data_IF_714447044832
#
_entry.id   IF_714447044832
#
_cell.length_a   1.000
_cell.length_b   1.000
_cell.length_c   1.000
_cell.angle_alpha   90.00
_cell.angle_beta   90.00
_cell.angle_gamma   90.00
#
_symmetry.space_group_name_H-M   'P 1'
#
loop_
_entity.id
_entity.type
_entity.pdbx_description
1 polymer ?
#
# COMPACT_ATOMS: atom_id res chain seq x y z
N UNK A 1 -17.62 -13.40 4.71
CA UNK A 1 -17.25 -12.55 5.62
C UNK A 1 -15.73 -11.89 4.74
N UNK A 2 -15.72 -10.56 4.41
CA UNK A 2 -14.87 -9.29 4.32
C UNK A 2 -13.42 -9.63 5.28
N UNK A 3 -12.17 -10.01 5.44
CA UNK A 3 -11.28 -9.53 5.95
C UNK A 3 -11.34 -8.14 6.37
N UNK A 4 -10.93 -7.73 7.60
CA UNK A 4 -11.12 -6.29 8.35
C UNK A 4 -10.04 -5.86 8.55
N UNK A 5 -9.57 -4.67 8.53
CA UNK A 5 -8.40 -3.70 8.52
C UNK A 5 -8.14 -4.26 10.64
N UNK A 6 -8.88 -4.86 11.16
CA UNK A 6 -8.58 -5.26 12.43
C UNK A 6 -7.78 -6.73 12.40
N UNK A 7 -8.27 -7.72 11.54
CA UNK A 7 -7.61 -8.64 11.40
C UNK A 7 -5.95 -8.82 10.48
N UNK A 8 -6.54 -7.38 9.93
CA UNK A 8 -4.66 -7.29 9.12
C UNK A 8 -3.73 -6.83 10.18
N UNK A 9 -4.03 -5.98 11.38
CA UNK A 9 -3.45 -5.77 12.14
C UNK A 9 -3.31 -6.26 13.15
N UNK A 10 -3.90 -7.15 13.53
CA UNK A 10 -3.48 -8.53 14.35
C UNK A 10 -2.86 -9.25 13.83
N UNK A 11 -2.76 -9.89 12.94
CA UNK A 11 -1.75 -10.36 11.98
C UNK A 11 -0.50 -10.11 12.29
N UNK A 12 -0.36 -8.80 11.64
CA UNK A 12 1.11 -8.08 11.78
C UNK A 12 1.37 -7.88 13.09
N UNK A 13 0.60 -7.75 14.37
CA UNK A 13 1.35 -8.07 15.38
C UNK A 13 1.65 -9.02 15.85
N UNK A 14 1.14 -10.41 15.66
CA UNK A 14 1.59 -11.46 15.67
C UNK A 14 3.11 -11.94 14.86
N UNK A 15 3.21 -11.62 13.94
CA UNK A 15 4.24 -11.23 13.35
C UNK A 15 5.73 -10.60 13.73
N UNK A 16 5.32 -9.30 14.38
CA UNK A 16 6.41 -8.53 14.87
C UNK A 16 6.60 -9.30 16.05
N UNK A 17 5.67 -10.04 17.09
CA UNK A 17 5.86 -10.38 18.32
C UNK A 17 6.83 -11.81 18.15
N UNK A 18 6.66 -12.74 17.60
CA UNK A 18 8.02 -13.33 16.52
C UNK A 18 9.16 -12.81 15.93
N UNK A 19 8.99 -11.98 15.77
CA UNK A 19 10.12 -11.30 15.01
C UNK A 19 11.29 -10.40 16.11
N UNK A 20 10.48 -10.15 17.19
CA UNK A 20 10.82 -9.54 18.11
C UNK A 20 11.84 -10.60 19.27
N UNK A 21 10.80 -11.75 19.07
CA UNK A 21 11.50 -12.25 20.16
C UNK A 21 13.19 -13.13 19.73
N UNK A 22 14.08 -12.68 21.62
CA UNK A 22 15.86 -12.97 21.29
C UNK A 22 15.77 -14.53 21.19
N UNK A 23 15.36 -15.28 20.75
CA UNK A 23 15.55 -16.60 20.37
C UNK A 23 14.24 -17.40 19.60
N UNK A 24 14.26 -16.85 17.93
CA UNK A 24 14.31 -18.01 16.96
C UNK A 24 13.96 -19.05 17.13
N UNK A 25 13.15 -19.80 17.75
CA UNK A 25 13.51 -21.83 17.50
C UNK A 25 12.53 -21.82 16.05
N UNK A 26 13.05 -23.40 15.36
CA UNK A 26 12.36 -23.77 14.46
C UNK A 26 10.69 -23.46 14.41
N UNK A 27 10.04 -24.12 15.39
CA UNK A 27 8.47 -24.06 15.24
C UNK A 27 8.22 -22.34 14.89
N UNK A 28 8.87 -21.18 16.00
CA UNK A 28 8.23 -20.04 15.63
C UNK A 28 9.07 -19.52 13.94
N UNK A 29 9.98 -20.05 13.74
CA UNK A 29 10.38 -19.39 12.21
C UNK A 29 9.25 -20.22 11.29
N UNK A 30 8.67 -21.65 11.76
CA UNK A 30 7.71 -22.01 10.63
C UNK A 30 6.10 -21.47 10.58
N UNK A 31 6.47 -20.52 12.04
CA UNK A 31 4.87 -19.80 12.58
C UNK A 31 4.87 -18.72 11.84
N UNK A 32 5.94 -17.97 12.04
CA UNK A 32 6.38 -16.43 10.86
C UNK A 32 6.01 -16.64 9.75
N UNK A 33 6.45 -17.94 9.24
CA UNK A 33 6.94 -17.93 7.44
C UNK A 33 5.10 -18.46 7.21
N UNK A 34 4.56 -19.02 7.57
CA UNK A 34 2.79 -19.36 7.57
C UNK A 34 2.36 -18.33 7.83
N UNK A 35 2.36 -17.45 8.74
CA UNK A 35 1.53 -16.17 8.91
C UNK A 35 1.91 -15.00 7.88
N UNK A 36 3.35 -15.01 7.41
CA UNK A 36 3.46 -14.30 6.33
C UNK A 36 2.94 -14.65 4.94
N UNK A 37 2.65 -15.83 4.67
CA UNK A 37 2.09 -16.04 3.48
C UNK A 37 0.17 -15.84 3.61
N UNK A 38 0.02 -16.29 5.07
CA UNK A 38 -1.83 -15.97 5.18
C UNK A 38 -1.72 -14.14 4.75
N UNK A 39 -0.67 -13.46 5.44
CA UNK A 39 -0.86 -12.41 5.35
C UNK A 39 -0.65 -11.37 3.42
N UNK A 40 -0.11 -12.21 2.85
CA UNK A 40 0.08 -11.83 1.64
C UNK A 40 -1.03 -11.97 0.58
N UNK A 41 -1.73 -13.53 1.14
CA UNK A 41 -2.82 -13.88 0.11
C UNK A 41 -4.30 -13.02 0.83
N UNK A 42 -4.14 -12.89 1.89
CA UNK A 42 -5.36 -11.97 2.84
C UNK A 42 -5.11 -10.19 2.20
N UNK A 43 -3.92 -9.76 1.87
CA UNK A 43 -3.78 -8.74 0.75
C UNK A 43 -4.24 -8.52 -0.40
N UNK A 44 -3.78 -9.64 -1.60
CA UNK A 44 -3.99 -9.71 -2.46
C UNK A 44 -5.56 -10.48 -2.46
N UNK A 45 -6.31 -10.94 -1.76
CA UNK A 45 -7.61 -11.16 -1.64
C UNK A 45 -8.57 -9.47 -1.39
N UNK A 46 -8.50 -8.63 -0.62
CA UNK A 46 -8.35 -7.31 -0.37
C UNK A 46 -8.51 -6.66 -1.40
N UNK A 47 -7.05 -6.32 -2.29
CA UNK A 47 -6.62 -5.98 -3.40
C UNK A 47 -7.58 -6.62 -4.74
N UNK A 48 -7.90 -8.05 -4.54
CA UNK A 48 -8.84 -8.16 -6.07
C UNK A 48 -10.26 -7.30 -5.61
N UNK A 49 -10.32 -7.06 -4.55
CA UNK A 49 -11.58 -6.23 -3.98
C UNK A 49 -11.49 -4.80 -3.98
N UNK A 50 -10.71 -4.39 -4.29
CA UNK A 50 -10.08 -2.92 -3.77
C UNK A 50 -10.12 -2.08 -5.79
N UNK A 51 -10.00 -3.11 -6.49
CA UNK A 51 -9.74 -2.97 -7.74
C UNK A 51 -8.06 -2.50 -8.76
N UNK A 52 -8.20 -2.47 -10.14
CA UNK A 52 -6.89 -2.11 -10.43
C UNK A 52 -6.24 -0.99 -10.01
N UNK A 53 -6.78 0.03 -9.78
CA UNK A 53 -5.77 0.95 -9.62
C UNK A 53 -5.33 1.14 -7.68
N UNK A 54 -5.59 0.36 -6.44
CA UNK A 54 -4.84 -0.11 -5.79
C UNK A 54 -4.12 -0.93 -5.51
N UNK A 55 -4.39 -1.55 -6.71
CA UNK A 55 -2.98 -2.92 -6.90
C UNK A 55 -1.85 -2.30 -7.48
N UNK A 56 -2.10 -1.47 -8.36
CA UNK A 56 -0.68 -0.18 -8.90
C UNK A 56 -0.58 0.64 -8.06
N UNK A 57 -0.94 1.04 -7.10
CA UNK A 57 -1.11 1.97 -6.18
C UNK A 57 0.03 1.22 -5.34
N UNK A 58 -0.17 -0.47 -4.90
CA UNK A 58 0.45 -1.02 -4.01
C UNK A 58 2.00 -1.14 -4.54
N UNK A 59 1.57 -0.96 -5.83
CA UNK A 59 3.37 -1.05 -6.42
C UNK A 59 3.99 -0.57 -6.23
N UNK A 60 3.47 0.98 -7.29
CA UNK A 60 4.06 2.07 -6.97
C UNK A 60 4.41 2.73 -5.63
N UNK A 61 4.00 2.21 -4.24
CA UNK A 61 4.67 2.62 -3.28
C UNK A 61 5.98 1.84 -3.20
N UNK A 62 6.11 0.62 -3.63
CA UNK A 62 7.09 -0.43 -3.55
C UNK A 62 8.40 -0.24 -4.18
N UNK A 63 8.54 1.20 -5.27
CA UNK A 63 9.49 1.33 -5.74
C UNK A 63 10.52 1.76 -5.17
N UNK A 64 11.97 1.93 -4.51
CA UNK A 64 12.78 2.64 -4.22
C UNK A 64 13.06 3.94 -4.50
N UNK A 65 13.18 3.67 -5.73
CA UNK A 65 13.44 5.20 -7.22
C UNK A 65 12.52 5.84 -7.52
N UNK A 66 12.14 6.81 -7.38
CA UNK A 66 11.29 8.02 -7.21
C UNK A 66 11.21 7.99 -8.72
N UNK A 67 12.22 8.20 -9.88
CA UNK A 67 12.39 8.54 -11.26
C UNK A 67 11.53 6.69 -12.16
N UNK A 68 12.04 6.20 -11.10
CA UNK A 68 11.36 4.84 -11.99
C UNK A 68 9.58 4.97 -11.83
N UNK A 69 9.24 5.50 -10.39
CA UNK A 69 8.23 4.95 -9.70
C UNK A 69 6.97 6.10 -10.84
N UNK A 70 7.83 7.32 -10.96
CA UNK A 70 7.16 8.65 -11.50
C UNK A 70 7.06 7.78 -13.51
N UNK A 71 7.91 7.01 -13.97
CA UNK A 71 7.98 7.07 -15.47
C UNK A 71 6.31 5.79 -15.64
N UNK A 72 6.50 4.78 -14.51
CA UNK A 72 5.98 3.30 -14.04
C UNK A 72 4.17 3.95 -14.13
N UNK A 73 4.06 5.56 -13.59
CA UNK A 73 3.11 6.18 -12.82
C UNK A 73 2.17 6.53 -14.53
N UNK A 74 3.24 7.26 -14.82
CA UNK A 74 3.21 8.06 -15.93
C UNK A 74 2.43 6.96 -17.34
N UNK A 75 3.37 5.87 -17.65
CA UNK A 75 2.81 4.73 -18.33
C UNK A 75 1.32 4.25 -17.87
N UNK A 76 1.51 4.32 -16.92
CA UNK A 76 0.00 3.39 -16.49
C UNK A 76 -1.10 4.61 -16.29
N UNK A 77 -0.97 6.18 -16.52
CA UNK A 77 -1.86 6.99 -16.78
C UNK A 77 -1.99 6.78 -18.34
N UNK A 78 -1.06 6.59 -18.76
CA UNK A 78 -1.16 7.16 -20.40
C UNK A 78 -1.36 5.90 -21.38
N UNK A 79 -1.80 4.71 -20.67
CA UNK A 79 -2.11 3.38 -21.23
C UNK A 79 -4.00 3.18 -20.75
N UNK A 80 -4.10 3.60 -19.65
CA UNK A 80 -5.34 3.26 -18.83
C UNK A 80 -6.41 4.51 -18.87
N UNK A 81 -5.83 5.71 -19.03
CA UNK A 81 -6.63 7.45 -19.21
C UNK A 81 -7.16 7.49 -18.16
N UNK A 82 -8.42 8.50 -18.31
CA UNK A 82 -8.76 8.97 -17.08
C UNK A 82 -9.40 8.86 -15.73
N UNK A 83 -10.19 7.35 -16.18
CA UNK A 83 -11.34 6.94 -15.58
C UNK A 83 -10.12 6.53 -14.72
N UNK A 84 -9.54 5.71 -14.66
CA UNK A 84 -8.13 4.76 -13.96
C UNK A 84 -7.19 6.13 -13.30
N UNK A 85 -6.75 6.99 -13.91
CA UNK A 85 -6.25 8.40 -13.03
C UNK A 85 -7.37 8.72 -11.92
N UNK A 86 -8.59 8.63 -12.19
CA UNK A 86 -9.66 9.26 -11.24
C UNK A 86 -9.97 8.21 -10.29
N UNK A 87 -9.81 7.41 -10.46
CA UNK A 87 -9.50 5.99 -9.41
C UNK A 87 -8.44 5.99 -8.38
N UNK A 88 -7.08 6.18 -9.28
CA UNK A 88 -6.13 6.10 -8.42
C UNK A 88 -5.90 7.59 -7.79
N UNK A 89 -6.35 8.44 -8.09
CA UNK A 89 -6.67 9.85 -7.51
C UNK A 89 -7.36 9.97 -5.81
N UNK A 90 -8.30 9.51 -5.83
CA UNK A 90 -9.21 9.21 -5.28
C UNK A 90 -8.74 7.83 -3.91
N UNK A 91 -7.65 7.15 -4.27
CA UNK A 91 -7.42 6.49 -3.85
C UNK A 91 -6.17 7.01 -2.61
N UNK A 92 -4.99 7.89 -3.33
CA UNK A 92 -4.29 8.60 -2.90
C UNK A 92 -4.60 10.00 -2.11
N UNK A 93 -5.73 10.75 -2.38
CA UNK A 93 -6.91 11.45 -1.33
C UNK A 93 -6.83 10.98 -0.23
N UNK A 94 -7.66 9.88 -0.50
CA UNK A 94 -8.22 8.34 1.08
C UNK A 94 -6.99 8.19 2.20
N UNK A 95 -6.03 8.05 0.98
CA UNK A 95 -4.52 7.19 1.94
C UNK A 95 -4.05 8.86 2.69
N UNK A 96 -3.98 9.91 1.99
CA UNK A 96 -3.33 11.22 2.53
C UNK A 96 -4.02 11.32 3.81
N UNK A 97 -5.53 11.33 3.63
CA UNK A 97 -6.55 12.02 4.70
C UNK A 97 -6.62 11.09 6.01
N UNK A 98 -5.88 9.74 5.48
CA UNK A 98 -5.86 8.91 6.69
C UNK A 98 -4.17 8.96 7.37
N UNK A 99 -3.20 8.95 6.54
CA UNK A 99 -2.28 9.37 7.01
C UNK A 99 -1.88 10.82 8.46
N UNK A 100 -2.84 11.63 7.91
CA UNK A 100 -2.84 13.06 8.69
C UNK A 100 -3.71 13.27 9.96
N UNK A 101 -4.41 11.87 9.70
CA UNK A 101 -5.23 11.61 10.98
C UNK A 101 -4.86 10.75 11.90
N UNK A 102 -3.32 10.21 11.93
CA UNK A 102 -2.59 9.17 13.04
C UNK A 102 -2.22 10.05 13.57
N UNK A 103 -2.37 10.02 14.89
CA UNK A 103 -2.15 10.65 16.01
C UNK A 103 -0.43 10.60 16.26
N UNK A 104 -0.06 11.49 16.95
CA UNK A 104 1.73 11.77 17.22
C UNK A 104 2.72 11.77 16.25
N UNK A 105 2.32 12.29 15.25
CA UNK A 105 3.14 12.10 13.80
C UNK A 105 4.06 10.77 13.49
N UNK A 106 2.96 9.82 13.37
CA UNK A 106 3.61 8.44 14.21
C UNK A 106 3.40 7.28 12.48
N UNK A 107 2.77 8.44 11.82
CA UNK A 107 3.12 8.16 10.00
C UNK A 107 4.07 8.19 9.83
N UNK A 108 4.50 7.74 8.63
CA UNK A 108 6.15 7.35 8.33
C UNK A 108 6.02 8.46 7.20
N UNK A 109 6.83 9.69 7.58
CA UNK A 109 7.24 10.82 6.69
C UNK A 109 7.69 10.16 5.07
N UNK A 110 8.29 9.13 4.61
CA UNK A 110 8.43 8.74 3.76
C UNK A 110 7.42 8.44 2.70
N UNK A 111 6.72 7.29 3.45
CA UNK A 111 5.36 6.98 2.83
C UNK A 111 4.65 8.33 2.63
N UNK A 112 4.42 9.19 3.24
CA UNK A 112 3.65 10.58 3.23
C UNK A 112 4.22 11.23 1.77
N UNK A 113 5.28 11.56 1.81
CA UNK A 113 6.08 11.65 0.52
C UNK A 113 5.86 11.36 -0.82
N UNK A 114 5.77 9.64 -0.76
CA UNK A 114 5.66 8.97 -2.04
C UNK A 114 4.19 9.05 -2.50
N UNK A 115 2.69 9.23 -1.14
CA UNK A 115 1.95 8.98 -1.94
C UNK A 115 1.21 10.76 -2.14
N UNK A 116 2.16 11.96 -2.05
CA UNK A 116 2.02 13.51 -2.37
C UNK A 116 2.31 13.34 -3.69
N UNK A 117 3.68 12.83 -3.71
CA UNK A 117 3.76 12.49 -5.31
C UNK A 117 3.01 11.99 -6.20
N UNK A 118 2.77 10.70 -5.69
CA UNK A 118 1.62 10.41 -6.44
C UNK A 118 0.67 11.18 -7.13
N UNK A 119 0.13 11.65 -6.01
CA UNK A 119 -1.04 12.04 -6.48
C UNK A 119 -0.77 13.73 -7.00
N UNK A 120 -0.16 14.34 -6.91
CA UNK A 120 0.39 15.34 -7.51
C UNK A 120 0.51 15.21 -8.69
N UNK A 121 1.55 13.73 -9.42
CA UNK A 121 1.14 13.47 -10.77
C UNK A 121 -0.19 13.13 -11.17
N UNK A 122 -0.84 12.35 -10.40
CA UNK A 122 -2.52 12.21 -11.17
C UNK A 122 -3.25 13.20 -11.70
N UNK A 123 -2.80 14.39 -10.62
CA UNK A 123 -3.68 15.28 -11.02
C UNK A 123 -3.27 16.52 -11.77
N UNK A 124 -1.68 16.55 -12.16
CA UNK A 124 -1.61 16.82 -13.19
C UNK A 124 -1.66 16.25 -14.70
N UNK A 125 -2.02 14.96 -14.89
CA UNK A 125 -2.49 14.23 -15.90
C UNK A 125 -4.13 14.44 -16.65
N UNK A 126 -4.89 14.53 -14.82
CA UNK A 126 -6.17 15.04 -15.32
C UNK A 126 -6.35 15.82 -15.65
N UNK A 127 -5.43 17.44 -15.17
CA UNK A 127 -5.47 18.67 -15.59
C UNK A 127 -5.07 19.06 -17.09
N UNK A 128 -4.78 17.88 -17.85
CA UNK A 128 -4.21 18.00 -19.00
C UNK A 128 -5.47 17.37 -20.00
N UNK A 129 -6.20 16.72 -19.36
CA UNK A 129 -7.31 15.59 -20.38
C UNK A 129 -8.60 16.67 -20.58
#
# INVERSE_FOLDING_TARGET
>A
EKFSAGFLRHLEGECDKITRSPVLNPDSARTLEMLRIIQTRVLEEIGTDLGEAAQVLGQLIGYDNEAERCAVLEAGLVVRGADFAKELQELTTEALDGLARVPGNAADPNLIRIVQSIDASIRRYLEKE
#
